data_IF_432241814372
#
_entry.id   IF_432241814372
#
_cell.length_a   1.000
_cell.length_b   1.000
_cell.length_c   1.000
_cell.angle_alpha   90.00
_cell.angle_beta   90.00
_cell.angle_gamma   90.00
#
_symmetry.space_group_name_H-M   'P 1'
#
loop_
_entity.id
_entity.type
_entity.pdbx_description
1 polymer ?
#
# COMPACT_ATOMS: atom_id res chain seq x y z
N UNK A 1 -26.35 -6.49 -16.50
CA UNK A 1 -24.79 -6.31 -15.72
C UNK A 1 -25.08 -5.97 -14.50
N UNK A 2 -23.84 -6.66 -14.19
CA UNK A 2 -24.13 -6.32 -12.61
C UNK A 2 -23.06 -5.48 -12.03
N UNK A 3 -23.17 -4.53 -11.78
CA UNK A 3 -22.64 -3.52 -11.19
C UNK A 3 -21.64 -3.61 -10.39
N UNK A 4 -20.34 -2.80 -9.81
CA UNK A 4 -19.34 -2.80 -9.28
C UNK A 4 -20.34 -3.03 -7.85
N UNK A 5 -19.06 -3.81 -6.81
CA UNK A 5 -20.02 -3.92 -5.68
C UNK A 5 -18.83 -3.67 -4.74
N UNK A 6 -18.42 -3.50 -2.91
CA UNK A 6 -18.07 -3.58 -2.33
C UNK A 6 -18.13 -5.27 -1.00
N UNK A 7 -17.44 -5.90 -0.53
CA UNK A 7 -17.48 -6.79 -0.03
C UNK A 7 -16.53 -6.67 0.96
N UNK A 8 -17.21 -7.10 2.45
CA UNK A 8 -16.05 -6.84 3.53
C UNK A 8 -16.11 -8.49 3.92
N UNK A 9 -14.75 -8.64 4.12
CA UNK A 9 -14.03 -9.75 4.21
C UNK A 9 -13.60 -9.87 5.85
N UNK A 10 -14.03 -10.69 6.67
CA UNK A 10 -13.16 -11.15 7.94
C UNK A 10 -12.01 -12.41 7.76
N UNK A 11 -11.02 -12.11 8.62
CA UNK A 11 -10.67 -13.61 8.73
C UNK A 11 -9.73 -13.53 10.02
N UNK A 12 -10.07 -14.49 10.77
CA UNK A 12 -8.90 -15.14 11.98
C UNK A 12 -7.15 -14.97 11.76
N UNK A 13 -6.86 -13.63 12.01
CA UNK A 13 -5.29 -13.96 11.66
C UNK A 13 -4.44 -15.08 13.25
N UNK A 14 -3.93 -15.44 12.49
CA UNK A 14 -2.89 -16.39 13.36
C UNK A 14 -1.78 -15.66 13.52
N UNK A 15 -0.95 -14.49 12.73
CA UNK A 15 0.04 -13.76 12.57
C UNK A 15 -0.71 -12.86 14.07
N UNK A 16 -1.65 -12.39 14.06
CA UNK A 16 -1.88 -11.36 15.06
C UNK A 16 -2.84 -12.21 15.88
N UNK A 17 -3.10 -13.33 15.99
CA UNK A 17 -3.95 -13.61 17.02
C UNK A 17 -5.50 -12.92 17.51
N UNK A 18 -5.97 -12.28 16.41
CA UNK A 18 -7.41 -11.62 16.33
C UNK A 18 -8.23 -11.08 15.25
N UNK A 19 -9.52 -10.99 15.30
CA UNK A 19 -10.19 -10.89 14.21
C UNK A 19 -9.59 -9.68 13.32
N UNK A 20 -9.42 -9.33 12.04
CA UNK A 20 -8.97 -8.75 10.60
C UNK A 20 -9.79 -8.68 10.09
N UNK A 21 -10.44 -7.51 9.12
CA UNK A 21 -10.93 -7.13 8.46
C UNK A 21 -10.81 -6.53 7.49
N UNK A 22 -10.94 -6.68 6.12
CA UNK A 22 -10.78 -6.27 4.68
C UNK A 22 -11.89 -5.87 4.07
N UNK A 23 -11.92 -5.01 2.98
CA UNK A 23 -12.82 -4.52 1.74
C UNK A 23 -12.32 -4.58 0.62
N UNK A 24 -13.26 -5.94 -0.25
CA UNK A 24 -12.98 -5.96 -2.10
C UNK A 24 -13.93 -5.67 -2.30
N UNK A 25 -13.63 -4.20 -3.44
CA UNK A 25 -13.87 -3.95 -4.90
C UNK A 25 -14.10 -4.95 -5.79
N UNK A 26 -15.19 -5.20 -6.04
CA UNK A 26 -15.17 -6.47 -7.10
C UNK A 26 -15.81 -5.84 -8.57
N UNK A 27 -14.80 -5.27 -9.81
CA UNK A 27 -15.60 -3.99 -10.61
C UNK A 27 -16.83 -4.55 -11.31
N UNK A 28 -17.63 -3.89 -12.34
CA UNK A 28 -18.32 -4.15 -12.87
C UNK A 28 -18.21 -5.17 -14.01
N UNK A 29 -19.04 -6.71 -14.60
CA UNK A 29 -18.97 -7.50 -15.19
C UNK A 29 -17.65 -8.35 -14.40
N UNK A 30 -17.19 -8.48 -13.01
CA UNK A 30 -16.86 -9.43 -12.63
C UNK A 30 -17.53 -10.81 -12.41
N UNK A 31 -18.51 -11.21 -12.26
CA UNK A 31 -18.96 -12.77 -12.71
C UNK A 31 -18.81 -13.13 -13.90
N UNK A 32 -18.74 -12.12 -14.89
CA UNK A 32 -18.50 -12.61 -16.03
C UNK A 32 -17.24 -13.28 -16.64
N UNK A 33 -16.04 -12.84 -16.27
CA UNK A 33 -14.65 -12.75 -16.72
C UNK A 33 -14.20 -13.76 -15.61
N UNK A 34 -12.81 -14.26 -16.69
CA UNK A 34 -12.27 -15.49 -15.61
C UNK A 34 -11.12 -15.04 -14.61
N UNK A 35 -10.43 -14.30 -14.34
CA UNK A 35 -9.57 -13.28 -13.76
C UNK A 35 -9.16 -11.89 -13.82
N UNK A 36 -9.11 -11.45 -13.13
CA UNK A 36 -8.65 -9.98 -12.76
C UNK A 36 -7.26 -9.60 -12.28
N UNK A 37 -6.23 -8.66 -12.18
CA UNK A 37 -5.70 -8.06 -11.36
C UNK A 37 -5.92 -7.56 -9.99
N UNK A 38 -4.74 -7.87 -9.39
CA UNK A 38 -5.27 -6.89 -7.62
C UNK A 38 -3.97 -5.99 -7.61
N UNK A 39 -5.48 -5.10 -7.55
CA UNK A 39 -4.43 -4.24 -6.18
C UNK A 39 -4.36 -3.86 -4.72
N UNK A 40 -3.70 -4.10 -3.92
CA UNK A 40 -3.71 -4.09 -2.64
C UNK A 40 -3.60 -2.21 -2.45
N UNK A 41 -4.51 -1.91 -1.74
CA UNK A 41 -4.15 -0.54 -1.65
C UNK A 41 -4.23 0.10 -0.32
N UNK A 42 -3.27 0.21 0.63
CA UNK A 42 -3.17 0.41 2.13
C UNK A 42 -3.15 1.65 2.48
N UNK A 43 -4.35 1.85 3.52
CA UNK A 43 -4.58 2.85 4.54
C UNK A 43 -3.36 3.76 5.24
N UNK A 44 -3.71 5.02 5.13
CA UNK A 44 -2.89 5.96 6.35
C UNK A 44 -3.11 5.49 7.87
N UNK A 45 -2.07 5.89 8.76
CA UNK A 45 -2.27 6.29 9.76
C UNK A 45 -3.63 6.42 10.40
N UNK A 46 -3.92 5.65 11.47
CA UNK A 46 -5.14 5.71 11.75
C UNK A 46 -6.45 5.71 10.82
N UNK A 47 -6.03 5.08 9.63
CA UNK A 47 -7.35 4.84 8.76
C UNK A 47 -7.52 2.85 9.03
N UNK A 48 -8.75 2.58 7.96
CA UNK A 48 -8.75 0.83 8.68
C UNK A 48 -9.51 0.79 6.56
N UNK A 49 -10.11 -0.38 6.81
CA UNK A 49 -10.81 -0.75 5.52
C UNK A 49 -11.17 0.39 4.71
N UNK A 50 -12.01 1.02 5.41
CA UNK A 50 -13.00 1.88 4.56
C UNK A 50 -12.36 2.85 3.75
N UNK A 51 -11.05 2.67 4.12
CA UNK A 51 -10.38 4.23 3.60
C UNK A 51 -10.37 3.77 1.78
N UNK A 52 -10.72 2.65 1.18
CA UNK A 52 -11.32 2.58 0.03
C UNK A 52 -12.59 3.66 -0.77
N UNK A 53 -13.66 3.73 -0.15
CA UNK A 53 -14.68 4.87 0.28
C UNK A 53 -14.46 6.09 0.54
N UNK A 54 -13.88 6.40 1.24
CA UNK A 54 -13.26 7.07 2.11
C UNK A 54 -12.33 8.34 1.16
N UNK A 55 -11.66 7.81 0.40
CA UNK A 55 -10.64 8.45 -0.93
C UNK A 55 -11.70 8.35 -1.96
N UNK A 56 -12.87 7.65 -2.44
CA UNK A 56 -13.34 7.92 -3.57
C UNK A 56 -12.88 7.09 -4.85
N UNK A 57 -11.63 5.76 -3.91
CA UNK A 57 -11.44 4.80 -5.39
C UNK A 57 -12.02 3.82 -5.86
N UNK A 58 -13.23 3.26 -5.16
CA UNK A 58 -14.27 2.53 -6.28
C UNK A 58 -14.80 3.53 -7.14
N UNK A 59 -15.58 4.66 -6.66
CA UNK A 59 -16.26 5.61 -8.06
C UNK A 59 -15.19 5.86 -8.81
N UNK A 60 -14.02 6.34 -8.90
CA UNK A 60 -13.25 6.46 -9.90
C UNK A 60 -12.82 5.49 -10.40
N UNK A 61 -13.11 4.29 -10.05
CA UNK A 61 -12.14 3.19 -10.52
C UNK A 61 -13.46 2.69 -11.84
N UNK A 62 -14.58 2.62 -10.60
CA UNK A 62 -15.83 3.02 -11.76
C UNK A 62 -16.20 3.37 -13.29
N UNK A 63 -15.90 5.20 -12.85
CA UNK A 63 -15.70 6.05 -13.93
C UNK A 63 -14.43 5.32 -15.10
N UNK A 64 -13.25 5.21 -14.34
CA UNK A 64 -12.39 4.63 -16.02
C UNK A 64 -12.58 3.86 -16.24
N UNK A 65 -13.37 2.37 -16.01
CA UNK A 65 -13.00 1.34 -16.58
C UNK A 65 -14.67 1.64 -17.41
N UNK A 66 -15.49 2.58 -17.17
CA UNK A 66 -16.78 2.45 -17.99
C UNK A 66 -15.96 3.38 -18.93
N UNK A 67 -15.15 4.12 -18.81
CA UNK A 67 -14.45 4.86 -20.11
C UNK A 67 -13.28 4.04 -20.77
N UNK A 68 -13.44 2.64 -20.88
CA UNK A 68 -12.33 2.12 -20.86
C UNK A 68 -10.96 2.77 -21.14
N UNK A 69 -10.64 4.03 -20.12
CA UNK A 69 -9.25 4.21 -19.87
C UNK A 69 -8.25 3.21 -18.80
N UNK A 70 -8.84 2.15 -18.32
CA UNK A 70 -8.20 1.16 -17.09
C UNK A 70 -8.87 -0.02 -17.50
N UNK A 71 -8.00 -1.00 -17.09
CA UNK A 71 -8.31 -2.17 -17.39
C UNK A 71 -9.63 -2.76 -15.75
N UNK A 72 -10.46 -3.45 -16.09
CA UNK A 72 -10.84 -4.22 -14.73
C UNK A 72 -9.98 -4.45 -13.79
N UNK A 73 -10.18 -4.18 -12.75
CA UNK A 73 -9.31 -5.00 -11.60
C UNK A 73 -10.08 -4.65 -10.64
N UNK A 74 -9.48 -6.10 -9.56
CA UNK A 74 -10.04 -6.31 -7.79
C UNK A 74 -9.22 -5.12 -7.04
N UNK A 75 -9.66 -4.41 -5.69
CA UNK A 75 -9.17 -3.99 -5.38
C UNK A 75 -9.06 -4.23 -4.20
N UNK A 76 -8.52 -4.44 -3.01
CA UNK A 76 -8.32 -4.98 -2.03
C UNK A 76 -7.85 -3.41 -0.62
N UNK A 77 -8.61 -3.60 0.07
CA UNK A 77 -8.21 -2.40 1.64
C UNK A 77 -8.04 -3.20 2.46
N UNK A 78 -6.72 -4.11 2.92
CA UNK A 78 -6.37 -4.64 4.24
C UNK A 78 -6.74 -3.71 5.58
N UNK A 79 -7.67 -4.16 6.78
CA UNK A 79 -7.22 -2.95 7.67
C UNK A 79 -5.69 -3.73 8.07
N UNK A 80 -4.73 -2.48 8.33
CA UNK A 80 -3.84 -2.54 8.99
C UNK A 80 -3.47 -1.80 10.24
N UNK A 81 -4.54 -1.80 11.04
CA UNK A 81 -4.43 -0.87 12.55
C UNK A 81 -3.82 0.36 11.93
N UNK A 82 -3.19 0.50 13.30
CA UNK A 82 -2.32 1.90 13.32
C UNK A 82 -0.72 1.62 13.36
N UNK A 83 -0.53 0.69 12.76
CA UNK A 83 1.15 -0.11 12.24
C UNK A 83 1.46 0.31 11.41
N UNK A 84 2.91 -0.20 11.30
CA UNK A 84 3.66 0.32 9.83
C UNK A 84 3.76 -0.97 8.94
N UNK A 85 2.99 -2.10 8.83
CA UNK A 85 2.76 -3.22 8.08
C UNK A 85 4.12 -4.02 8.16
N UNK A 86 5.36 -4.21 9.21
CA UNK A 86 6.25 -4.55 10.01
C UNK A 86 5.55 -5.75 10.88
N UNK A 87 6.99 -6.69 10.74
CA UNK A 87 6.91 -7.82 11.82
C UNK A 87 7.61 -6.78 13.19
N UNK A 88 7.10 -6.41 14.00
CA UNK A 88 7.66 -5.62 15.08
C UNK A 88 7.99 -6.18 16.47
N UNK A 89 6.92 -7.17 16.87
CA UNK A 89 6.33 -8.00 17.70
C UNK A 89 5.95 -9.55 17.51
N UNK A 90 6.54 -10.38 18.35
CA UNK A 90 5.65 -11.39 18.40
C UNK A 90 4.29 -11.79 18.94
N UNK A 91 3.69 -10.62 19.62
CA UNK A 91 2.61 -10.68 20.62
C UNK A 91 2.13 -8.91 20.04
N UNK A 92 0.95 -9.52 19.70
CA UNK A 92 -0.19 -8.37 18.73
C UNK A 92 -0.79 -7.34 20.34
N UNK A 93 -0.41 -5.90 19.84
CA UNK A 93 -0.65 -5.65 21.14
C UNK A 93 -0.79 -3.67 20.53
N UNK A 94 -1.01 -3.10 21.18
CA UNK A 94 -1.89 -1.77 21.59
C UNK A 94 -0.60 -1.18 22.15
N UNK A 95 0.16 -0.09 21.91
CA UNK A 95 1.18 0.82 22.77
C UNK A 95 1.22 2.10 22.78
N UNK A 96 1.73 3.08 23.42
CA UNK A 96 1.70 4.18 23.00
C UNK A 96 3.40 4.78 22.77
N UNK A 97 3.11 5.42 21.52
CA UNK A 97 4.26 6.26 20.91
C UNK A 97 4.80 7.17 21.70
N UNK A 98 5.40 7.70 21.56
CA UNK A 98 6.27 9.00 22.20
C UNK A 98 5.74 10.29 22.00
N UNK A 99 4.94 10.12 21.49
CA UNK A 99 3.96 11.27 21.26
C UNK A 99 2.49 11.09 22.15
N UNK A 100 2.26 10.06 22.87
CA UNK A 100 0.89 9.83 23.33
C UNK A 100 0.22 9.01 22.48
N UNK A 101 0.14 9.02 20.99
CA UNK A 101 -0.78 8.42 20.15
C UNK A 101 -0.85 6.71 20.43
N UNK A 102 -2.09 5.94 20.02
CA UNK A 102 -1.95 4.42 19.92
C UNK A 102 -1.86 3.87 18.85
N UNK A 103 -0.55 3.27 19.36
CA UNK A 103 0.19 2.30 17.62
C UNK A 103 -0.13 1.04 18.20
N UNK A 104 -0.15 0.23 16.48
CA UNK A 104 -0.37 -1.33 16.50
C UNK A 104 0.96 -2.08 16.65
N UNK A 105 1.95 -2.39 17.21
CA UNK A 105 2.44 -3.48 17.15
C UNK A 105 2.48 -5.28 16.93
N UNK A 106 3.02 -5.89 16.25
CA UNK A 106 2.40 -7.21 15.71
C UNK A 106 2.97 -7.89 14.15
N UNK A 107 3.20 -9.03 14.07
CA UNK A 107 3.25 -9.67 13.06
C UNK A 107 2.39 -9.32 11.78
N UNK A 108 2.92 -7.65 11.36
CA UNK A 108 1.77 -7.24 10.32
C UNK A 108 1.95 -7.59 8.73
N UNK A 109 3.57 -7.30 8.48
CA UNK A 109 3.80 -8.10 7.54
C UNK A 109 3.62 -9.83 7.07
N UNK A 110 4.04 -10.73 8.19
CA UNK A 110 3.42 -11.90 7.85
C UNK A 110 1.71 -11.95 7.80
N UNK A 111 1.06 -11.01 8.28
CA UNK A 111 -0.57 -11.40 8.58
C UNK A 111 -1.12 -10.73 7.03
N UNK A 112 -0.01 -9.81 6.33
CA UNK A 112 -0.44 -9.13 4.65
C UNK A 112 0.07 -9.90 3.75
N UNK A 113 1.13 -10.90 4.17
CA UNK A 113 1.98 -11.83 3.19
C UNK A 113 1.36 -13.28 2.77
N UNK A 114 0.92 -13.70 3.71
CA UNK A 114 0.79 -15.02 4.47
C UNK A 114 -0.69 -15.25 4.36
N UNK A 115 -1.72 -14.12 5.14
CA UNK A 115 -2.51 -14.67 5.12
C UNK A 115 -4.09 -13.54 4.22
N UNK A 116 -3.31 -12.22 4.16
CA UNK A 116 -4.36 -11.57 3.27
C UNK A 116 -4.31 -12.11 1.85
N UNK A 117 -3.56 -12.09 1.30
CA UNK A 117 -2.84 -12.22 0.07
C UNK A 117 -3.54 -13.94 -0.42
N UNK A 118 -2.70 -14.84 0.29
CA UNK A 118 -3.45 -16.38 0.06
C UNK A 118 -4.99 -16.41 0.30
N UNK A 119 -5.64 -15.45 1.11
CA UNK A 119 -7.30 -15.70 1.07
C UNK A 119 -8.24 -14.96 0.46
N UNK A 120 -7.31 -13.97 -0.53
CA UNK A 120 -8.03 -12.79 -1.31
C UNK A 120 -7.55 -13.94 -2.91
N UNK A 121 -6.60 -14.18 -2.92
CA UNK A 121 -6.46 -15.47 -4.16
C UNK A 121 -7.24 -16.89 -3.74
N UNK A 122 -7.73 -17.11 -2.97
CA UNK A 122 -8.72 -18.10 -2.74
C UNK A 122 -10.14 -18.20 -3.10
N UNK A 123 -10.29 -16.48 -2.47
CA UNK A 123 -11.49 -17.01 -2.34
C UNK A 123 -12.27 -15.70 -3.46
N UNK A 124 -11.38 -14.91 -4.76
CA UNK A 124 -11.82 -14.54 -5.64
C UNK A 124 -10.88 -14.71 -6.84
N UNK A 125 -11.60 -14.23 -8.00
CA UNK A 125 -10.80 -14.50 -9.43
C UNK A 125 -9.57 -14.31 -9.64
N UNK A 126 -8.55 -13.96 -8.96
CA UNK A 126 -7.41 -13.15 -9.16
C UNK A 126 -6.38 -13.83 -10.17
N UNK A 127 -5.30 -13.07 -10.81
CA UNK A 127 -4.36 -13.26 -11.51
C UNK A 127 -3.47 -13.60 -10.64
N UNK A 128 -2.68 -14.66 -10.10
CA UNK A 128 -2.37 -15.30 -8.61
C UNK A 128 -0.85 -15.12 -9.04
N UNK A 129 -0.57 -14.70 -10.05
CA UNK A 129 1.24 -14.27 -10.65
C UNK A 129 1.44 -12.91 -10.43
N UNK A 130 2.53 -12.69 -10.05
CA UNK A 130 3.26 -11.22 -9.63
C UNK A 130 2.50 -10.35 -10.74
N UNK A 131 2.69 -10.77 -12.21
CA UNK A 131 2.26 -9.68 -13.01
C UNK A 131 0.82 -9.03 -12.71
N UNK A 132 -0.14 -9.59 -12.37
CA UNK A 132 -1.79 -9.31 -11.91
C UNK A 132 -1.66 -9.23 -10.74
N UNK A 133 -0.39 -9.04 -9.74
CA UNK A 133 -0.17 -8.65 -8.34
C UNK A 133 0.27 -7.05 -8.23
N UNK A 134 -0.41 -5.87 -7.52
CA UNK A 134 -0.53 -4.74 -7.49
C UNK A 134 -0.72 -4.48 -5.82
N UNK A 135 0.67 -3.47 -5.35
CA UNK A 135 0.39 -3.10 -4.17
C UNK A 135 0.49 -1.38 -4.25
N UNK A 136 -0.48 -0.67 -3.20
CA UNK A 136 -0.34 0.96 -3.33
C UNK A 136 -0.63 1.24 -1.78
N UNK A 137 -0.61 2.49 -1.68
CA UNK A 137 -1.18 3.09 0.05
C UNK A 137 -0.33 4.43 -0.56
N UNK A 138 -1.13 4.79 0.65
CA UNK A 138 -0.96 6.22 1.14
C UNK A 138 -0.57 6.67 2.47
N UNK A 139 0.73 7.67 2.68
CA UNK A 139 1.58 7.63 3.83
C UNK A 139 1.80 7.02 4.46
N UNK A 140 1.66 6.60 5.29
CA UNK A 140 1.80 4.97 6.24
C UNK A 140 1.57 4.13 5.21
N UNK A 141 0.54 3.96 5.11
CA UNK A 141 0.01 2.83 3.46
C UNK A 141 1.11 2.54 2.57
N UNK A 142 1.48 4.11 1.92
CA UNK A 142 2.43 3.78 0.98
C UNK A 142 3.73 3.46 1.50
N UNK A 143 4.35 4.08 2.77
CA UNK A 143 5.88 2.87 3.56
C UNK A 143 5.31 1.56 3.43
N UNK A 144 4.12 1.39 4.13
CA UNK A 144 4.04 -0.65 3.73
C UNK A 144 3.82 -1.17 2.40
N UNK A 145 3.30 -0.17 1.80
CA UNK A 145 3.47 -1.09 0.41
C UNK A 145 5.09 -1.19 -0.51
N UNK A 146 5.70 0.27 -0.06
CA UNK A 146 6.70 0.20 -0.80
C UNK A 146 8.19 -0.90 -0.02
N UNK A 147 8.32 -0.91 1.38
CA UNK A 147 8.70 -2.05 2.16
C UNK A 147 8.62 -3.17 1.70
N UNK A 148 7.09 -3.39 1.84
CA UNK A 148 6.81 -5.37 1.51
C UNK A 148 7.41 -5.68 0.28
N UNK A 149 6.62 -4.33 -1.04
CA UNK A 149 6.75 -4.91 -2.34
C UNK A 149 8.55 -5.33 -2.54
N UNK A 150 9.17 -4.16 -1.51
CA UNK A 150 10.63 -4.52 -1.98
C UNK A 150 11.61 -5.57 -1.77
N UNK A 151 10.89 -6.13 -0.36
CA UNK A 151 11.16 -7.60 0.28
C UNK A 151 10.38 -8.41 0.12
N UNK A 152 9.91 -8.53 -0.87
CA UNK A 152 8.77 -9.75 -1.75
C UNK A 152 8.53 -9.66 -2.99
N UNK A 153 9.72 -8.68 -3.66
CA UNK A 153 9.69 -8.38 -5.11
C UNK A 153 9.20 -9.37 -6.22
N UNK A 154 9.34 -10.43 -5.94
CA UNK A 154 8.59 -11.91 -6.21
C UNK A 154 6.91 -11.72 -6.44
N UNK A 155 6.50 -11.30 -5.68
CA UNK A 155 5.17 -10.87 -5.51
C UNK A 155 4.35 -9.81 -6.03
N UNK A 156 5.17 -8.91 -6.62
CA UNK A 156 4.16 -7.58 -7.25
C UNK A 156 4.92 -6.57 -8.30
N UNK A 157 4.23 -6.58 -9.41
CA UNK A 157 4.63 -6.06 -10.75
C UNK A 157 4.77 -4.55 -11.00
N UNK A 158 3.39 -3.79 -9.73
CA UNK A 158 3.30 -2.10 -10.15
C UNK A 158 3.24 -2.01 -8.49
N UNK A 159 3.61 -1.27 -7.94
CA UNK A 159 4.54 -0.50 -6.75
C UNK A 159 3.98 1.04 -6.47
N UNK A 160 2.87 1.60 -6.00
CA UNK A 160 2.80 2.67 -5.84
C UNK A 160 2.99 3.45 -4.67
N UNK A 161 3.81 4.50 -3.99
CA UNK A 161 3.75 5.36 -2.95
C UNK A 161 3.29 6.45 -2.93
N UNK A 162 1.88 6.87 -2.73
CA UNK A 162 1.00 7.76 -2.40
C UNK A 162 1.45 8.66 -1.80
N UNK A 163 1.92 9.59 -1.47
CA UNK A 163 2.71 10.67 -0.43
C UNK A 163 2.67 10.03 0.65
N UNK A 164 3.74 8.95 0.41
CA UNK A 164 4.54 7.88 1.41
C UNK A 164 5.03 8.53 2.27
N UNK A 165 5.21 8.03 3.72
CA UNK A 165 6.23 8.53 4.98
C UNK A 165 7.59 7.88 4.37
N UNK A 166 8.00 8.37 3.59
CA UNK A 166 9.13 7.52 3.25
C UNK A 166 10.47 8.95 3.91
N UNK A 167 10.89 8.48 5.41
CA UNK A 167 11.07 9.25 6.05
C UNK A 167 13.23 8.99 5.86
N UNK A 168 14.21 10.37 5.97
CA UNK A 168 15.54 10.13 6.18
C UNK A 168 16.27 9.40 6.79
N UNK A 169 15.23 9.15 8.04
CA UNK A 169 16.16 8.91 9.43
C UNK A 169 14.78 8.03 10.32
N UNK A 170 15.34 7.80 11.15
CA UNK A 170 14.28 7.18 12.51
C UNK A 170 14.01 8.20 12.89
N UNK A 171 12.87 8.55 13.19
CA UNK A 171 12.52 9.62 13.53
C UNK A 171 11.72 9.26 15.13
N UNK A 172 11.46 10.38 16.25
CA UNK A 172 10.95 9.47 17.38
C UNK A 172 9.53 9.15 17.32
N UNK A 173 8.30 9.53 16.45
CA UNK A 173 7.64 8.83 16.99
C UNK A 173 7.32 7.15 15.84
N UNK A 174 8.41 6.82 15.37
CA UNK A 174 8.74 5.61 14.71
C UNK A 174 9.54 4.48 16.03
N UNK A 175 10.21 5.28 16.83
CA UNK A 175 10.85 4.68 17.87
C UNK A 175 9.74 3.27 18.92
N UNK A 176 9.05 3.64 18.77
CA UNK A 176 7.66 2.39 19.18
C UNK A 176 7.84 0.87 18.57
N UNK A 177 8.63 1.45 17.13
CA UNK A 177 7.80 -0.07 15.98
C UNK A 177 9.43 -0.28 15.95
N UNK A 178 10.53 0.29 16.22
CA UNK A 178 11.96 0.01 16.24
C UNK A 178 13.00 0.24 17.42
N UNK A 179 13.62 -0.90 17.70
CA UNK A 179 14.17 -0.73 19.10
C UNK A 179 15.47 0.85 18.63
N UNK A 180 16.27 0.72 17.29
CA UNK A 180 17.38 1.20 17.22
C UNK A 180 17.51 1.60 15.55
N UNK A 181 18.45 2.40 15.13
CA UNK A 181 18.36 2.59 13.44
C UNK A 181 18.27 1.59 13.21
N UNK A 182 19.23 0.64 13.20
CA UNK A 182 19.65 -0.44 12.32
C UNK A 182 18.11 -1.39 12.65
N UNK A 183 17.60 -1.74 13.44
CA UNK A 183 16.26 -2.12 13.28
C UNK A 183 15.27 -1.14 11.94
N UNK A 184 15.46 0.18 12.22
CA UNK A 184 14.31 0.42 11.29
C UNK A 184 15.18 0.45 9.95
N UNK A 185 16.35 0.68 9.48
CA UNK A 185 16.88 0.55 8.32
C UNK A 185 16.55 -0.93 7.52
N UNK A 186 15.95 -1.65 8.33
CA UNK A 186 15.65 -2.97 7.45
C UNK A 186 14.46 -3.35 7.18
N UNK A 187 13.93 -2.14 6.91
CA UNK A 187 12.68 -2.18 6.45
C UNK A 187 12.07 -0.54 6.04
N UNK A 188 13.51 0.21 5.86
CA UNK A 188 13.47 1.50 4.88
C UNK A 188 13.46 1.46 3.83
N UNK A 189 12.42 2.00 3.27
CA UNK A 189 11.99 1.47 1.58
C UNK A 189 13.66 1.92 0.98
N UNK A 190 14.42 3.07 1.25
CA UNK A 190 15.38 3.77 0.66
C UNK A 190 16.46 2.48 1.11
N UNK A 191 16.50 2.26 1.70
CA UNK A 191 18.09 1.27 2.18
C UNK A 191 17.41 -0.18 2.17
N UNK A 192 16.23 -0.70 1.80
CA UNK A 192 16.12 -2.15 1.12
C UNK A 192 16.59 -2.00 -0.62
N UNK A 193 16.05 -0.40 -1.07
CA UNK A 193 16.11 -0.42 -2.51
C UNK A 193 17.47 -0.09 -3.13
N UNK A 194 18.90 -0.16 -1.94
CA UNK A 194 19.71 0.24 -2.48
C UNK A 194 20.51 -1.38 -2.36
N UNK A 195 20.03 -2.55 -1.67
CA UNK A 195 20.20 -3.48 -1.48
C UNK A 195 19.45 -4.61 -2.34
N UNK A 196 18.23 -4.41 -2.71
CA UNK A 196 17.77 -5.50 -3.28
C UNK A 196 18.23 -5.83 -5.35
N UNK A 197 17.72 -6.81 -5.86
CA UNK A 197 18.36 -7.68 -6.68
C UNK A 197 17.41 -7.72 -7.96
N UNK A 198 16.25 -7.59 -7.48
CA UNK A 198 15.24 -7.84 -8.36
C UNK A 198 15.02 -6.18 -8.72
N UNK A 199 14.25 -6.57 -9.89
CA UNK A 199 14.45 -4.83 -11.23
C UNK A 199 13.05 -4.94 -11.54
N UNK A 200 12.57 -6.13 -11.67
CA UNK A 200 11.42 -6.48 -13.15
C UNK A 200 9.99 -5.88 -12.18
N UNK A 201 9.60 -4.36 -12.20
CA UNK A 201 8.56 -3.71 -11.64
C UNK A 201 8.89 -2.36 -12.06
N UNK A 202 7.50 -2.11 -11.69
CA UNK A 202 7.36 -0.46 -12.02
C UNK A 202 6.73 0.35 -11.02
N UNK A 203 7.41 1.38 -10.74
CA UNK A 203 7.58 2.06 -9.09
C UNK A 203 6.50 3.51 -9.66
N UNK A 204 5.32 3.80 -8.87
CA UNK A 204 4.66 5.15 -8.96
C UNK A 204 5.11 6.08 -7.86
N UNK A 205 5.59 7.18 -7.43
CA UNK A 205 5.66 7.67 -6.10
C UNK A 205 5.39 9.38 -6.44
N UNK A 206 4.49 9.76 -5.59
CA UNK A 206 3.90 11.28 -5.73
C UNK A 206 4.03 11.68 -4.37
N UNK A 207 4.72 13.39 -3.96
CA UNK A 207 4.32 13.97 -3.21
C UNK A 207 3.86 15.22 -3.25
N UNK A 208 2.98 16.00 -2.91
CA UNK A 208 2.48 17.47 -2.26
C UNK A 208 4.05 18.48 -2.00
N UNK A 209 3.69 19.27 -2.95
CA UNK A 209 4.60 20.62 -2.60
C UNK A 209 4.58 21.15 -1.37
N UNK A 210 3.66 21.25 -0.50
CA UNK A 210 3.51 21.48 0.81
C UNK A 210 3.38 20.38 2.01
N UNK A 211 3.96 19.90 1.53
CA UNK A 211 3.99 17.89 2.24
C UNK A 211 4.86 18.57 3.81
N UNK A 212 3.80 18.65 5.01
CA UNK A 212 4.39 18.90 6.40
C UNK A 212 5.59 18.27 6.53
N UNK A 213 5.34 16.79 6.28
CA UNK A 213 6.35 15.71 6.70
C UNK A 213 8.03 15.92 5.73
N UNK A 214 7.82 16.82 4.50
CA UNK A 214 9.08 16.75 3.70
C UNK A 214 9.36 15.16 3.14
N UNK A 215 8.20 14.66 2.65
CA UNK A 215 8.36 12.68 2.35
C UNK A 215 8.89 13.10 0.77
N UNK A 216 8.81 14.71 0.09
CA UNK A 216 8.82 14.73 -1.29
C UNK A 216 10.79 14.20 -1.29
N UNK A 217 11.28 14.60 -0.47
CA UNK A 217 12.72 14.57 -0.31
C UNK A 217 12.95 13.02 -0.79
N UNK A 218 12.22 12.13 0.92
CA UNK A 218 12.51 10.05 0.44
C UNK A 218 12.43 9.89 -0.74
N UNK A 219 11.58 10.62 -1.29
CA UNK A 219 10.86 10.09 -2.68
C UNK A 219 11.57 10.21 -3.60
N UNK A 220 12.06 11.19 -3.92
CA UNK A 220 12.98 11.75 -4.47
C UNK A 220 14.40 10.74 -4.88
N UNK A 221 15.05 10.79 -3.63
CA UNK A 221 16.18 10.06 -3.49
C UNK A 221 15.63 8.75 -3.67
N UNK A 222 14.58 7.73 -3.24
CA UNK A 222 14.34 6.63 -3.81
C UNK A 222 14.08 6.46 -5.13
N UNK A 223 13.75 6.99 -5.95
CA UNK A 223 13.32 7.29 -6.99
C UNK A 223 14.53 7.14 -7.85
N UNK A 224 15.76 8.25 -7.87
CA UNK A 224 17.22 8.32 -7.78
C UNK A 224 17.63 6.69 -7.77
N UNK A 225 17.37 6.02 -6.67
CA UNK A 225 17.82 4.98 -6.64
C UNK A 225 17.53 3.64 -7.91
N UNK A 226 16.19 4.12 -7.90
CA UNK A 226 15.58 2.99 -8.44
C UNK A 226 15.91 3.21 -9.96
N UNK A 227 15.61 4.19 -10.22
CA UNK A 227 16.66 4.41 -12.24
C UNK A 227 18.00 4.26 -11.71
N UNK A 228 18.54 4.12 -11.39
CA UNK A 228 20.04 4.05 -11.21
C UNK A 228 20.37 2.40 -11.06
N UNK A 229 18.73 1.24 -10.48
CA UNK A 229 19.28 0.19 -10.95
C UNK A 229 18.12 -0.45 -11.89
N UNK A 230 17.98 1.08 -13.19
CA UNK A 230 17.17 0.09 -14.19
C UNK A 230 16.17 -0.25 -14.06
N UNK A 231 15.09 -0.01 -13.01
CA UNK A 231 13.48 0.17 -12.71
C UNK A 231 13.15 1.22 -13.30
N UNK A 232 11.82 1.03 -14.01
CA UNK A 232 10.85 1.81 -14.47
C UNK A 232 10.08 2.54 -13.10
N UNK A 233 10.59 3.98 -12.83
CA UNK A 233 10.12 4.49 -11.71
C UNK A 233 9.84 5.72 -12.42
N UNK A 234 9.04 6.45 -11.77
CA UNK A 234 8.03 7.84 -11.81
C UNK A 234 8.22 8.06 -10.29
N UNK A 235 8.28 9.77 -10.42
CA UNK A 235 8.84 11.14 -9.40
C UNK A 235 7.60 11.90 -9.60
N UNK A 236 7.03 12.17 -9.00
CA UNK A 236 5.64 13.71 -9.22
C UNK A 236 5.80 14.61 -8.04
N UNK A 237 5.80 15.55 -8.18
CA UNK A 237 5.47 16.64 -6.95
C UNK A 237 4.49 17.54 -7.27
N UNK A 238 2.89 17.29 -6.84
CA UNK A 238 1.92 17.75 -6.92
C UNK A 238 1.76 19.01 -6.26
N UNK A 239 1.09 20.15 -6.29
CA UNK A 239 0.65 21.17 -5.44
C UNK A 239 -0.34 20.62 -4.31
N UNK A 240 -0.01 20.64 -2.75
CA UNK A 240 -0.99 20.07 -1.52
C UNK A 240 0.03 19.85 -0.45
N UNK A 241 -0.77 19.54 0.31
CA UNK A 241 -0.69 19.10 1.60
C UNK A 241 -0.73 17.69 1.87
N UNK A 242 0.00 17.25 3.35
CA UNK A 242 0.03 16.27 3.49
C UNK A 242 -1.91 16.01 3.67
N UNK A 243 -2.70 15.28 3.24
CA UNK A 243 -3.83 15.07 3.41
C UNK A 243 -4.82 14.33 2.59
N UNK A 244 -5.84 14.04 2.80
CA UNK A 244 -6.88 12.96 2.39
C UNK A 244 -7.45 13.89 0.92
N UNK A 245 -7.72 15.19 1.15
CA UNK A 245 -7.73 16.69 -0.46
C UNK A 245 -6.66 15.99 -1.41
N UNK A 246 -5.76 16.01 -1.09
CA UNK A 246 -4.81 15.46 -1.82
C UNK A 246 -4.53 14.23 -2.57
N UNK A 247 -4.77 13.05 -1.73
CA UNK A 247 -5.24 11.53 -2.28
C UNK A 247 -5.92 12.08 -3.23
N UNK A 248 -6.79 12.51 -2.86
CA UNK A 248 -8.54 12.64 -3.54
C UNK A 248 -8.63 13.12 -5.11
N UNK A 249 -7.68 14.09 -4.99
CA UNK A 249 -7.13 15.36 -6.30
C UNK A 249 -6.49 14.34 -7.06
N UNK A 250 -5.74 13.03 -6.91
CA UNK A 250 -4.39 12.28 -7.34
C UNK A 250 -4.91 10.79 -7.66
N UNK A 251 -6.09 10.28 -6.95
CA UNK A 251 -6.64 9.47 -7.48
C UNK A 251 -6.98 8.75 -8.91
N UNK A 252 -7.18 9.84 -9.86
CA UNK A 252 -7.26 8.86 -11.00
C UNK A 252 -5.90 9.29 -11.60
N UNK A 253 -5.05 9.44 -11.54
CA UNK A 253 -3.19 9.56 -11.99
C UNK A 253 -2.82 7.67 -11.16
N UNK A 254 -2.99 7.91 -9.93
CA UNK A 254 -3.16 6.37 -9.41
C UNK A 254 -3.36 5.20 -10.08
N UNK A 255 -4.54 5.50 -10.28
CA UNK A 255 -5.68 4.65 -10.89
C UNK A 255 -4.88 4.37 -12.51
N UNK A 256 -4.64 5.34 -13.15
CA UNK A 256 -4.44 5.31 -14.78
C UNK A 256 -2.78 4.63 -14.80
N UNK A 257 -1.81 4.72 -13.15
CA UNK A 257 -0.61 4.04 -13.29
C UNK A 257 -0.94 2.41 -13.21
N UNK A 258 -1.97 2.09 -11.84
CA UNK A 258 -1.85 0.46 -11.91
C UNK A 258 -3.00 -0.34 -13.37
N UNK A 259 -3.84 0.54 -13.72
CA UNK A 259 -4.80 -0.03 -14.89
C UNK A 259 -4.17 -0.14 -16.24
N UNK A 260 -3.16 0.31 -16.73
CA UNK A 260 -2.42 0.61 -17.81
C UNK A 260 -0.90 -0.03 -18.12
#
# INVERSE_FOLDING_TARGET
MNKSRIEKVIIQSKSLNKEMSMLVYLPDGYDEAETFPTLYFMHGRSGNENFITHIDLNVVSDRLIEANRIRPMIIVCPNMDNSRGINSSLDCKEVLDPLNRTINIGMYEDYFINEVIPEIDKRYKTIRTRDGRYIGGASAGGYIALHNAFRHADLFSKIGGHIPAVELQLEDEDKAYFRHQGDWEKYDPITIAKEMTCTDFKVYLDAGDKDEGGFYEGCLILNNILKEKGIESQNHVFEGHHNVEYIKSNIEKYMLFYGN
#
